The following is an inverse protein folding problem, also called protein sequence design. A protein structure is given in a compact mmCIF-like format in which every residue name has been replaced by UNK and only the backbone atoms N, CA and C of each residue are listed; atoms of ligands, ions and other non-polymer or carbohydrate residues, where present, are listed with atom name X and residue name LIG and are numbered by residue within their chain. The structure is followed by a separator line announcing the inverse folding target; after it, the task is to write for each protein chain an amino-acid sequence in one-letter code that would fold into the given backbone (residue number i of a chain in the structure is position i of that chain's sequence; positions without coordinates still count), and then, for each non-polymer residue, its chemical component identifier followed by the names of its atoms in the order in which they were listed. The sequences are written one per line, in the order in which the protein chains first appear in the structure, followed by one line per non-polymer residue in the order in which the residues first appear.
data_IF_034726999976
#
_entry.id   IF_034726999976
#
_cell.length_a   1.000
_cell.length_b   1.000
_cell.length_c   1.000
_cell.angle_alpha   90.00
_cell.angle_beta   90.00
_cell.angle_gamma   90.00
#
_symmetry.space_group_name_H-M   'P 1'
#
loop_
_entity.id
_entity.type
_entity.pdbx_description
1 polymer ?
#
# COMPACT_ATOMS: atom_id res chain seq x y z
N UNK A 1 -8.63 -30.48 -17.52
CA UNK A 1 -8.76 -31.03 -16.03
C UNK A 1 -9.41 -30.04 -14.88
N UNK A 2 -10.43 -30.57 -14.61
CA UNK A 2 -11.56 -29.68 -14.00
C UNK A 2 -11.66 -30.06 -12.85
N UNK A 3 -11.89 -28.72 -12.00
CA UNK A 3 -11.73 -29.26 -10.47
C UNK A 3 -12.62 -29.41 -9.63
N UNK A 4 -12.53 -30.37 -8.81
CA UNK A 4 -13.51 -31.38 -8.15
C UNK A 4 -13.60 -30.28 -6.99
N UNK A 5 -15.10 -29.44 -6.85
CA UNK A 5 -15.63 -28.72 -5.81
C UNK A 5 -16.36 -29.62 -4.99
N UNK A 6 -15.88 -29.82 -3.67
CA UNK A 6 -16.61 -30.19 -2.69
C UNK A 6 -17.91 -29.66 -2.43
N UNK A 7 -19.17 -30.20 -2.97
CA UNK A 7 -20.80 -29.40 -2.74
C UNK A 7 -20.72 -29.53 -1.42
N UNK A 8 -21.14 -28.58 -0.96
CA UNK A 8 -21.64 -28.00 0.71
C UNK A 8 -22.88 -29.05 0.79
N UNK A 9 -22.39 -30.10 2.21
CA UNK A 9 -23.15 -30.80 2.62
C UNK A 9 -24.31 -30.35 2.92
N UNK A 10 -25.46 -30.24 2.13
CA UNK A 10 -26.64 -30.16 2.35
C UNK A 10 -27.18 -30.81 3.81
N UNK A 11 -26.90 -30.05 4.87
CA UNK A 11 -27.52 -30.83 6.33
C UNK A 11 -29.10 -30.68 6.23
N UNK A 12 -29.71 -31.81 5.66
CA UNK A 12 -30.60 -32.08 5.35
C UNK A 12 -31.15 -32.63 7.12
N UNK A 13 -32.06 -30.82 7.44
CA UNK A 13 -32.61 -30.74 8.59
C UNK A 13 -33.83 -31.37 8.78
N UNK A 14 -33.69 -32.16 9.78
CA UNK A 14 -34.78 -32.81 10.05
C UNK A 14 -35.74 -32.31 11.26
N UNK A 15 -36.88 -32.58 11.40
CA UNK A 15 -37.73 -31.80 12.80
C UNK A 15 -37.87 -32.83 13.53
N UNK A 16 -36.96 -32.12 14.92
CA UNK A 16 -36.69 -32.98 16.30
C UNK A 16 -37.43 -33.51 17.10
N UNK A 17 -39.01 -33.35 16.59
CA UNK A 17 -40.21 -33.66 17.23
C UNK A 17 -40.47 -34.93 16.16
N UNK A 18 -40.60 -35.47 15.33
CA UNK A 18 -40.49 -36.34 14.27
C UNK A 18 -39.31 -36.68 13.94
N UNK A 19 -38.74 -36.26 13.53
CA UNK A 19 -37.42 -36.30 12.40
C UNK A 19 -37.30 -36.61 10.78
N UNK A 20 -38.47 -35.70 10.36
CA UNK A 20 -38.71 -36.11 9.22
C UNK A 20 -38.13 -34.87 8.06
N UNK A 21 -37.63 -35.36 7.33
CA UNK A 21 -37.10 -33.33 6.47
C UNK A 21 -38.27 -32.88 6.05
N UNK A 22 -37.60 -31.46 5.49
CA UNK A 22 -38.58 -30.69 4.95
C UNK A 22 -39.59 -30.02 5.92
N UNK A 23 -39.70 -29.78 7.47
CA UNK A 23 -40.23 -28.95 7.92
C UNK A 23 -39.80 -28.93 9.79
N UNK A 24 -39.90 -27.26 10.16
CA UNK A 24 -39.63 -27.69 11.71
C UNK A 24 -40.54 -27.95 12.42
N UNK A 25 -40.23 -28.04 13.77
CA UNK A 25 -40.98 -28.08 14.98
C UNK A 25 -42.22 -27.70 15.32
N UNK A 26 -42.25 -26.20 15.07
CA UNK A 26 -43.78 -25.82 15.03
C UNK A 26 -44.14 -25.89 13.85
N UNK A 27 -43.96 -26.83 12.70
CA UNK A 27 -45.20 -27.30 11.73
C UNK A 27 -45.22 -28.40 11.43
N UNK A 28 -44.76 -29.28 12.49
CA UNK A 28 -44.63 -30.79 12.84
C UNK A 28 -46.04 -31.48 12.46
N UNK A 29 -46.79 -32.27 11.59
CA UNK A 29 -48.14 -32.42 11.76
C UNK A 29 -48.27 -33.44 12.91
N UNK A 30 -47.32 -33.88 13.25
CA UNK A 30 -47.48 -35.20 14.84
C UNK A 30 -47.44 -34.15 15.76
N UNK A 31 -48.64 -34.44 16.77
CA UNK A 31 -48.80 -33.85 18.23
C UNK A 31 -47.47 -33.91 18.83
N UNK A 32 -47.00 -32.54 19.29
CA UNK A 32 -45.92 -32.75 20.30
C UNK A 32 -45.91 -33.82 21.35
N UNK A 33 -45.35 -35.03 21.67
CA UNK A 33 -45.28 -35.77 22.35
C UNK A 33 -44.69 -35.07 24.35
N UNK A 34 -45.61 -34.60 24.76
CA UNK A 34 -45.11 -34.35 25.90
C UNK A 34 -44.66 -35.13 26.76
N UNK A 35 -43.18 -34.46 26.88
CA UNK A 35 -42.56 -35.00 27.63
C UNK A 35 -42.52 -34.93 29.43
N UNK A 36 -42.86 -36.09 29.91
CA UNK A 36 -43.61 -36.55 30.97
C UNK A 36 -42.93 -35.98 32.17
N UNK A 37 -41.49 -35.35 31.95
CA UNK A 37 -40.45 -35.40 33.05
C UNK A 37 -40.03 -33.75 33.38
N UNK A 38 -41.23 -32.41 32.99
CA UNK A 38 -40.60 -30.83 33.53
C UNK A 38 -41.88 -30.47 34.45
N UNK A 39 -41.69 -31.26 35.17
CA UNK A 39 -42.37 -30.69 36.82
C UNK A 39 -41.62 -29.34 36.97
N UNK A 40 -42.65 -28.11 36.86
CA UNK A 40 -42.58 -27.00 36.72
C UNK A 40 -42.27 -26.49 38.31
N UNK A 41 -41.44 -26.42 38.85
CA UNK A 41 -40.98 -25.68 40.62
C UNK A 41 -40.80 -24.43 39.96
N UNK A 42 -41.90 -23.36 40.32
CA UNK A 42 -41.58 -22.39 41.26
C UNK A 42 -41.01 -22.09 41.66
N UNK A 43 -39.10 -21.45 41.46
CA UNK A 43 -38.46 -20.94 42.21
C UNK A 43 -38.22 -19.43 43.04
N UNK A 44 -38.85 -19.36 44.21
CA UNK A 44 -38.85 -18.02 44.41
C UNK A 44 -37.46 -17.56 44.70
N UNK A 45 -37.04 -16.44 44.59
CA UNK A 45 -35.99 -15.80 44.65
C UNK A 45 -35.69 -15.14 45.62
N UNK A 46 -34.64 -15.62 45.93
CA UNK A 46 -34.01 -14.69 47.67
C UNK A 46 -33.39 -13.32 47.32
N UNK A 47 -33.94 -12.08 47.74
CA UNK A 47 -32.61 -11.20 48.14
C UNK A 47 -31.66 -11.54 48.47
N UNK A 48 -30.43 -10.87 48.12
CA UNK A 48 -29.25 -10.76 48.91
C UNK A 48 -28.50 -9.24 48.73
N UNK A 49 -28.70 -9.10 49.67
CA UNK A 49 -27.68 -8.33 50.91
C UNK A 49 -26.14 -8.14 50.29
N UNK A 50 -26.02 -6.73 49.87
CA UNK A 50 -24.63 -6.44 49.71
C UNK A 50 -23.19 -5.88 50.88
N UNK A 51 -22.31 -6.67 50.90
CA UNK A 51 -21.72 -5.67 51.53
C UNK A 51 -20.11 -6.48 51.29
N UNK A 52 -19.04 -5.82 52.17
CA UNK A 52 -18.30 -5.07 51.25
C UNK A 52 -16.88 -6.15 51.57
N UNK A 53 -15.77 -6.04 50.28
CA UNK A 53 -14.47 -6.40 50.49
C UNK A 53 -13.35 -5.57 51.53
N UNK A 54 -12.96 -6.38 52.60
CA UNK A 54 -11.52 -6.16 52.66
C UNK A 54 -10.51 -7.96 52.67
N UNK A 55 -9.19 -7.36 52.40
CA UNK A 55 -8.36 -8.58 51.97
C UNK A 55 -7.35 -9.01 53.23
N UNK A 56 -7.68 -10.38 53.32
CA UNK A 56 -6.56 -10.97 54.39
C UNK A 56 -5.59 -12.30 53.46
N UNK A 57 -4.58 -11.61 53.64
CA UNK A 57 -3.13 -12.49 53.98
C UNK A 57 -3.08 -14.38 53.91
N UNK A 58 -2.59 -14.98 53.08
CA UNK A 58 -2.08 -16.23 53.36
C UNK A 58 -1.76 -16.54 54.88
N UNK A 59 -2.18 -18.15 54.63
CA UNK A 59 -1.21 -18.53 55.72
C UNK A 59 -0.99 -20.26 54.98
N UNK A 60 -0.16 -21.15 54.65
CA UNK A 60 0.26 -22.73 53.89
C UNK A 60 0.05 -23.67 55.24
N UNK A 61 -0.73 -24.09 55.19
CA UNK A 61 -0.49 -25.34 56.15
C UNK A 61 -0.35 -26.67 55.50
N UNK A 62 0.63 -27.06 54.68
CA UNK A 62 0.43 -28.55 54.77
C UNK A 62 0.28 -29.88 55.47
N UNK A 63 -0.56 -30.77 55.63
CA UNK A 63 -0.56 -32.11 55.72
C UNK A 63 -0.74 -33.06 55.20
N UNK A 64 0.01 -33.51 55.09
CA UNK A 64 0.33 -35.39 54.23
C UNK A 64 -0.64 -35.74 55.42
N UNK A 65 -1.97 -36.35 54.84
CA UNK A 65 -2.15 -38.12 54.98
C UNK A 65 -2.58 -39.22 54.16
N UNK A 66 -2.08 -40.11 54.02
CA UNK A 66 -1.99 -41.05 53.35
C UNK A 66 -3.52 -42.05 54.21
N UNK A 67 -4.32 -42.33 53.19
CA UNK A 67 -5.25 -43.21 53.63
C UNK A 67 -5.99 -43.81 52.05
N UNK A 68 -5.83 -45.01 52.00
CA UNK A 68 -6.40 -46.21 51.29
C UNK A 68 -8.13 -46.10 51.54
N UNK A 69 -8.73 -46.37 50.41
CA UNK A 69 -10.34 -46.86 50.26
C UNK A 69 -11.72 -46.02 50.92
N UNK A 70 -12.74 -46.42 49.63
CA UNK A 70 -13.43 -46.17 49.87
C UNK A 70 -14.30 -44.79 48.77
N UNK A 71 -13.99 -44.94 47.31
CA UNK A 71 -15.33 -44.01 46.99
C UNK A 71 -16.75 -43.36 47.22
N UNK A 72 -16.23 -41.82 47.91
CA UNK A 72 -17.66 -41.37 48.09
C UNK A 72 -17.20 -40.26 47.14
N UNK A 73 -18.14 -39.86 46.19
CA UNK A 73 -17.83 -38.81 45.18
C UNK A 73 -18.33 -37.50 45.79
N UNK A 74 -17.34 -36.96 46.81
CA UNK A 74 -17.30 -35.55 47.29
C UNK A 74 -18.12 -34.48 46.36
N UNK A 75 -19.52 -34.16 46.78
CA UNK A 75 -20.77 -33.63 46.46
C UNK A 75 -20.26 -32.75 46.93
N UNK A 76 -19.27 -31.82 46.49
CA UNK A 76 -19.03 -29.96 46.18
C UNK A 76 -17.50 -29.71 45.50
N UNK A 77 -16.74 -30.20 46.05
CA UNK A 77 -15.25 -29.58 45.14
C UNK A 77 -15.38 -29.59 43.67
N UNK A 78 -16.25 -30.32 43.61
CA UNK A 78 -15.97 -30.20 41.26
C UNK A 78 -16.19 -28.92 40.77
N UNK A 79 -17.23 -27.84 41.19
CA UNK A 79 -17.40 -26.90 40.96
C UNK A 79 -16.63 -25.54 40.93
N UNK A 80 -15.52 -26.03 42.15
CA UNK A 80 -14.80 -24.47 42.13
C UNK A 80 -13.53 -25.02 41.03
N UNK A 81 -13.02 -26.66 41.17
CA UNK A 81 -11.89 -26.95 40.12
C UNK A 81 -11.91 -26.01 38.75
N UNK A 82 -13.70 -26.76 38.21
CA UNK A 82 -14.27 -26.32 37.03
C UNK A 82 -13.93 -24.57 37.20
N UNK A 83 -14.40 -23.54 37.99
CA UNK A 83 -14.30 -21.88 38.12
C UNK A 83 -12.60 -21.87 37.95
N UNK A 84 -11.98 -22.51 38.83
CA UNK A 84 -10.27 -22.36 38.60
C UNK A 84 -9.84 -22.31 37.05
N UNK A 85 -10.03 -23.51 36.29
CA UNK A 85 -9.80 -24.23 34.95
C UNK A 85 -10.61 -23.07 34.06
N UNK A 86 -11.96 -22.31 34.48
CA UNK A 86 -12.85 -21.62 33.51
C UNK A 86 -11.72 -20.10 33.10
N UNK A 87 -11.61 -19.69 34.73
CA UNK A 87 -10.43 -18.20 34.93
C UNK A 87 -9.18 -18.28 34.21
N UNK A 88 -8.77 -19.94 34.11
CA UNK A 88 -7.54 -19.87 33.46
C UNK A 88 -7.04 -19.82 32.07
N UNK A 89 -8.29 -20.35 31.25
CA UNK A 89 -8.98 -20.52 30.00
C UNK A 89 -8.60 -18.64 29.42
N UNK A 90 -10.31 -18.07 30.62
CA UNK A 90 -10.37 -16.87 30.62
C UNK A 90 -9.16 -15.96 29.99
N UNK A 91 -8.31 -16.07 30.91
CA UNK A 91 -6.74 -15.40 30.73
C UNK A 91 -5.88 -15.30 29.98
N UNK A 92 -5.94 -16.57 29.59
CA UNK A 92 -5.13 -17.56 28.42
C UNK A 92 -5.91 -16.52 27.06
N UNK A 93 -7.54 -16.90 26.90
CA UNK A 93 -7.67 -16.45 25.22
C UNK A 93 -7.76 -14.69 25.76
N UNK A 94 -7.72 -13.65 26.58
CA UNK A 94 -7.12 -12.20 27.00
C UNK A 94 -6.19 -12.08 26.22
N UNK A 95 -4.84 -12.95 27.05
CA UNK A 95 -3.64 -12.33 26.65
C UNK A 95 -3.36 -13.04 25.04
N UNK A 96 -4.20 -14.03 24.38
CA UNK A 96 -4.22 -14.52 23.10
C UNK A 96 -4.67 -12.95 22.16
N UNK A 97 -5.79 -12.72 23.01
CA UNK A 97 -6.72 -11.28 21.68
C UNK A 97 -5.86 -10.19 22.05
N UNK A 98 -5.40 -10.03 23.48
CA UNK A 98 -4.08 -8.74 23.24
C UNK A 98 -3.06 -8.30 22.43
N UNK A 99 -2.75 -10.30 22.56
CA UNK A 99 -1.04 -10.09 21.20
C UNK A 99 -1.78 -10.00 19.71
N UNK A 100 -3.26 -10.81 19.52
CA UNK A 100 -3.35 -10.54 18.03
C UNK A 100 -4.09 -8.93 17.74
N UNK A 101 -4.39 -8.16 18.71
CA UNK A 101 -4.50 -6.72 18.66
C UNK A 101 -3.74 -5.98 18.25
N UNK A 102 -2.38 -6.19 19.59
CA UNK A 102 -0.90 -5.36 19.18
C UNK A 102 -0.35 -5.73 17.58
N UNK A 103 -0.64 -7.05 17.25
CA UNK A 103 -0.05 -7.52 15.78
C UNK A 103 -1.05 -6.74 14.75
N UNK A 104 -2.28 -6.65 14.62
CA UNK A 104 -3.03 -6.37 13.76
C UNK A 104 -2.51 -4.34 14.19
N UNK A 105 -2.58 -3.86 14.97
CA UNK A 105 -2.01 -2.46 15.29
C UNK A 105 -0.77 -2.13 14.71
N UNK A 106 -0.13 -3.01 14.92
CA UNK A 106 1.61 -2.92 14.32
C UNK A 106 1.36 -3.10 12.52
N UNK A 107 0.75 -3.83 12.26
CA UNK A 107 0.65 -4.19 10.52
C UNK A 107 -0.13 -3.07 10.14
N UNK A 108 -1.53 -2.58 10.91
CA UNK A 108 -1.83 -1.31 10.10
C UNK A 108 -0.60 -0.23 10.42
N UNK A 109 0.20 0.12 11.09
CA UNK A 109 0.95 0.62 10.93
C UNK A 109 2.28 0.77 10.25
N UNK A 110 2.60 -0.44 9.92
CA UNK A 110 3.57 -0.74 8.80
C UNK A 110 2.91 -0.01 7.93
N UNK A 111 1.46 -0.72 7.21
CA UNK A 111 0.93 0.16 5.80
C UNK A 111 0.74 1.51 6.08
N UNK A 112 0.83 2.11 6.89
CA UNK A 112 0.16 3.48 6.70
C UNK A 112 2.03 4.46 6.51
N UNK A 113 2.85 3.63 7.31
CA UNK A 113 4.43 4.05 7.04
C UNK A 113 4.88 3.67 5.60
N UNK A 114 4.27 2.35 4.75
CA UNK A 114 4.61 2.28 3.49
C UNK A 114 3.87 3.24 2.61
N UNK A 115 2.85 3.47 2.80
CA UNK A 115 1.96 4.53 2.38
C UNK A 115 2.33 6.16 2.26
N UNK A 116 2.93 6.41 3.45
CA UNK A 116 3.40 7.67 3.26
C UNK A 116 4.66 7.57 2.54
N UNK A 117 5.62 6.64 2.74
CA UNK A 117 6.88 6.43 1.77
C UNK A 117 6.40 6.01 0.20
N UNK A 118 5.07 5.40 -0.34
CA UNK A 118 4.96 6.03 -1.72
C UNK A 118 4.50 7.16 -2.06
N UNK A 119 3.48 8.09 -1.04
CA UNK A 119 3.36 9.57 -1.23
C UNK A 119 4.83 10.32 -1.43
N UNK A 120 5.43 9.74 -0.55
CA UNK A 120 6.84 11.24 -0.75
C UNK A 120 7.74 10.56 -2.17
N UNK A 121 7.58 9.45 -2.12
CA UNK A 121 8.51 9.46 -3.36
C UNK A 121 7.91 9.72 -5.29
N UNK A 122 6.41 9.83 -5.29
CA UNK A 122 5.27 10.11 -5.90
C UNK A 122 5.40 11.92 -6.19
N UNK A 123 5.58 12.21 -4.62
CA UNK A 123 6.20 13.63 -4.82
C UNK A 123 7.85 14.39 -5.05
N UNK A 124 8.82 13.39 -4.83
CA UNK A 124 10.66 13.23 -5.01
C UNK A 124 9.42 13.42 -6.90
N UNK A 125 9.18 12.53 -7.22
CA UNK A 125 8.93 12.36 -8.91
C UNK A 125 8.38 13.68 -9.93
N UNK A 126 7.65 14.13 -9.19
CA UNK A 126 6.90 15.21 -9.50
C UNK A 126 7.66 16.46 -9.49
N UNK A 127 8.62 16.51 -8.48
CA UNK A 127 9.47 17.54 -8.20
C UNK A 127 10.59 17.02 -9.29
N UNK A 128 11.03 16.25 -9.70
CA UNK A 128 12.18 15.79 -10.67
C UNK A 128 11.55 16.22 -12.03
N UNK A 129 10.69 15.99 -12.28
CA UNK A 129 9.79 16.02 -13.44
C UNK A 129 9.70 17.44 -14.12
N UNK A 130 9.07 18.62 -12.87
CA UNK A 130 9.16 19.72 -12.89
C UNK A 130 10.47 19.96 -13.06
N UNK A 131 11.21 20.13 -12.46
CA UNK A 131 13.16 20.25 -12.28
C UNK A 131 13.44 20.01 -13.92
N UNK A 132 13.59 18.38 -14.13
CA UNK A 132 13.40 18.36 -16.18
C UNK A 132 12.55 19.48 -16.36
N UNK A 133 11.55 19.46 -17.02
CA UNK A 133 10.68 20.68 -17.45
C UNK A 133 11.41 21.90 -17.40
N UNK A 134 11.96 22.47 -16.23
CA UNK A 134 12.34 23.52 -16.63
C UNK A 134 13.68 23.70 -17.49
N UNK A 135 14.69 22.41 -17.25
CA UNK A 135 16.05 22.29 -17.76
C UNK A 135 15.97 22.04 -19.15
N UNK A 136 14.81 21.56 -19.78
CA UNK A 136 14.17 20.98 -20.96
C UNK A 136 13.56 22.44 -21.61
N UNK A 137 12.94 23.68 -21.07
CA UNK A 137 12.64 24.59 -21.57
C UNK A 137 13.69 25.53 -21.89
N UNK A 138 15.01 26.05 -20.86
CA UNK A 138 15.62 26.22 -20.63
C UNK A 138 16.69 25.80 -21.91
N UNK A 139 17.04 24.68 -22.46
CA UNK A 139 17.73 24.21 -23.19
C UNK A 139 17.24 24.69 -24.88
N UNK A 140 15.74 24.15 -24.89
CA UNK A 140 15.29 24.50 -26.12
C UNK A 140 15.35 26.33 -26.52
N UNK A 141 15.29 27.38 -25.41
CA UNK A 141 15.57 28.00 -25.49
C UNK A 141 17.20 28.76 -26.06
N UNK A 142 18.23 27.66 -25.18
CA UNK A 142 20.00 28.26 -25.66
C UNK A 142 20.14 27.84 -27.31
N UNK A 143 18.95 26.02 -27.88
CA UNK A 143 19.55 25.99 -28.91
C UNK A 143 18.58 26.52 -29.65
N UNK A 144 17.34 27.36 -29.58
CA UNK A 144 16.50 28.31 -30.50
C UNK A 144 17.73 29.46 -30.31
N UNK A 145 18.64 29.84 -29.80
CA UNK A 145 19.19 31.24 -29.70
C UNK A 145 20.60 30.65 -30.72
N UNK A 146 20.93 29.73 -30.40
CA UNK A 146 21.99 29.21 -31.27
C UNK A 146 22.16 29.01 -32.53
N UNK A 147 20.64 28.29 -32.71
CA UNK A 147 20.51 28.22 -34.29
C UNK A 147 20.38 29.80 -34.68
N UNK A 148 19.55 30.95 -34.85
CA UNK A 148 19.56 31.60 -34.70
C UNK A 148 21.03 32.37 -35.31
N UNK A 149 21.77 32.13 -34.51
CA UNK A 149 23.31 33.00 -34.09
C UNK A 149 23.91 31.83 -35.46
N UNK A 150 23.78 30.88 -35.88
CA UNK A 150 24.71 29.69 -36.81
C UNK A 150 24.00 30.37 -38.04
N UNK A 151 22.54 31.14 -37.99
CA UNK A 151 22.17 31.05 -39.69
C UNK A 151 22.25 32.89 -39.92
N UNK A 152 22.70 33.49 -39.08
CA UNK A 152 23.55 35.11 -38.69
C UNK A 152 24.96 34.32 -39.18
N UNK A 153 25.62 33.65 -38.35
CA UNK A 153 27.19 33.37 -38.88
C UNK A 153 27.33 32.85 -40.62
N UNK A 154 25.93 31.95 -40.61
CA UNK A 154 26.24 31.12 -42.22
C UNK A 154 26.16 32.84 -43.46
N UNK A 155 24.91 33.62 -43.17
CA UNK A 155 24.89 34.53 -43.87
C UNK A 155 25.81 35.86 -43.91
N UNK A 156 26.32 35.82 -42.81
CA UNK A 156 27.59 36.99 -42.80
C UNK A 156 28.78 36.33 -43.88
N UNK A 157 29.00 35.02 -43.15
CA UNK A 157 30.63 34.05 -43.94
C UNK A 157 30.06 34.16 -45.79
N UNK A 158 28.85 33.96 -46.49
CA UNK A 158 28.04 33.75 -47.63
C UNK A 158 28.35 35.14 -48.18
N UNK A 159 28.21 36.15 -47.53
CA UNK A 159 27.94 37.62 -47.96
C UNK A 159 29.58 38.06 -48.30
N UNK A 160 30.54 37.85 -47.21
CA UNK A 160 31.91 37.98 -47.11
C UNK A 160 32.82 37.31 -48.38
N UNK A 161 32.08 36.13 -48.65
CA UNK A 161 32.97 35.65 -50.06
C UNK A 161 32.81 36.04 -51.26
N UNK A 162 31.34 36.35 -51.62
CA UNK A 162 30.44 37.05 -52.63
C UNK A 162 31.13 38.32 -52.97
N UNK A 163 31.52 39.09 -51.66
CA UNK A 163 32.29 40.51 -52.11
C UNK A 163 33.49 40.15 -52.63
N UNK A 164 34.34 39.77 -51.83
CA UNK A 164 35.53 39.01 -51.87
C UNK A 164 35.89 38.38 -53.25
N UNK A 165 34.89 37.73 -53.92
CA UNK A 165 35.25 36.86 -55.51
C UNK A 165 35.00 38.21 -56.04
N UNK A 166 34.04 38.89 -55.90
CA UNK A 166 33.36 40.24 -56.78
C UNK A 166 34.88 41.36 -56.98
N UNK A 167 35.47 41.56 -56.10
CA UNK A 167 36.78 42.43 -55.74
C UNK A 167 37.41 41.61 -56.57
N UNK A 168 37.76 40.44 -56.42
CA UNK A 168 38.76 39.51 -57.20
C UNK A 168 38.77 39.91 -59.04
N UNK A 169 37.66 39.86 -59.25
CA UNK A 169 37.05 40.15 -61.14
C UNK A 169 36.79 41.35 -61.92
N UNK A 170 37.41 42.15 -60.56
CA UNK A 170 37.09 44.21 -61.15
C UNK A 170 38.57 44.33 -61.23
N UNK A 171 38.73 44.51 -62.64
CA UNK A 171 39.76 46.03 -62.75
C UNK A 171 39.47 47.24 -62.27
N UNK A 172 39.81 48.19 -61.77
CA UNK A 172 40.01 49.56 -61.20
C UNK A 172 38.76 50.31 -62.46
N UNK A 173 38.01 49.90 -62.85
CA UNK A 173 36.99 51.49 -63.42
C UNK A 173 35.50 51.53 -63.00
N UNK A 174 36.52 53.02 -62.42
CA UNK A 174 35.28 53.82 -61.97
C UNK A 174 33.96 53.71 -62.80
N UNK A 175 32.47 53.43 -62.47
CA UNK A 175 31.68 54.38 -62.64
C UNK A 175 30.24 53.75 -61.56
N UNK A 176 29.48 55.15 -61.04
CA UNK A 176 28.14 55.28 -61.07
C UNK A 176 27.11 54.37 -60.04
N UNK A 177 26.81 54.53 -59.21
CA UNK A 177 25.18 53.80 -58.73
C UNK A 177 24.08 53.75 -60.15
N UNK A 178 23.48 52.72 -59.60
CA UNK A 178 21.90 52.51 -60.54
C UNK A 178 21.26 52.47 -59.43
N UNK A 179 20.11 53.45 -59.16
CA UNK A 179 18.98 53.56 -58.67
C UNK A 179 18.14 51.79 -58.85
N UNK A 180 17.84 50.76 -58.25
CA UNK A 180 17.03 49.71 -58.90
C UNK A 180 15.83 50.21 -57.96
N UNK A 181 14.53 50.02 -58.30
CA UNK A 181 13.32 50.53 -58.03
C UNK A 181 13.27 48.76 -58.24
N UNK A 182 12.72 48.34 -56.77
CA UNK A 182 12.38 46.73 -56.68
C UNK A 182 10.86 47.49 -55.67
N UNK A 183 9.94 47.15 -57.03
CA UNK A 183 8.54 47.56 -56.26
C UNK A 183 8.14 45.83 -56.72
N UNK A 184 6.73 45.18 -55.90
CA UNK A 184 6.63 43.38 -55.78
C UNK A 184 6.92 42.67 -54.94
N UNK A 185 8.18 42.96 -54.17
CA UNK A 185 8.46 41.67 -53.23
C UNK A 185 7.89 41.87 -51.82
N UNK A 186 6.65 42.64 -51.17
CA UNK A 186 6.66 43.25 -50.08
C UNK A 186 5.15 42.24 -49.75
N UNK A 187 3.95 41.70 -50.67
CA UNK A 187 3.11 40.59 -50.33
C UNK A 187 3.76 39.25 -50.12
N UNK A 188 4.20 38.89 -50.63
CA UNK A 188 5.04 37.70 -50.21
C UNK A 188 5.14 37.39 -48.87
N UNK A 189 5.45 38.38 -47.96
CA UNK A 189 6.15 38.53 -46.49
C UNK A 189 4.83 38.60 -45.51
N UNK A 190 3.67 39.25 -45.87
CA UNK A 190 2.77 39.48 -45.24
C UNK A 190 2.06 38.26 -44.95
N UNK A 191 1.77 37.24 -46.22
CA UNK A 191 0.99 36.06 -45.79
C UNK A 191 1.61 35.24 -45.20
N UNK A 192 3.15 35.31 -44.71
CA UNK A 192 3.77 34.15 -44.09
C UNK A 192 3.40 34.73 -42.53
N UNK A 193 3.89 36.42 -42.50
CA UNK A 193 3.48 36.70 -41.03
C UNK A 193 2.47 36.65 -40.70
N UNK A 194 0.56 36.71 -41.43
CA UNK A 194 -0.36 36.08 -41.24
C UNK A 194 -0.58 34.98 -41.07
N UNK A 195 0.15 33.84 -41.92
CA UNK A 195 0.00 32.56 -41.09
C UNK A 195 0.43 32.03 -39.80
N UNK A 196 1.72 33.20 -39.39
CA UNK A 196 2.29 33.10 -38.17
C UNK A 196 1.13 33.48 -36.95
N UNK A 197 0.81 34.40 -37.45
CA UNK A 197 -0.09 35.12 -36.01
C UNK A 197 -1.54 33.90 -36.20
N UNK A 198 -2.03 33.29 -37.21
CA UNK A 198 -2.94 32.13 -37.05
C UNK A 198 -2.58 31.24 -36.67
N UNK A 199 -1.24 30.68 -36.83
CA UNK A 199 -0.80 29.64 -36.05
C UNK A 199 -0.25 29.39 -34.57
N UNK A 200 0.17 31.23 -34.33
CA UNK A 200 0.03 31.17 -32.85
C UNK A 200 -1.42 30.93 -31.90
N UNK A 201 -2.33 31.81 -32.64
CA UNK A 201 -3.47 31.83 -32.25
C UNK A 201 -4.03 30.22 -32.00
N UNK A 202 -4.45 29.68 -33.13
CA UNK A 202 -4.05 27.58 -32.37
C UNK A 202 -3.73 27.75 -31.34
N UNK A 203 -2.79 27.85 -31.50
CA UNK A 203 -1.19 27.13 -30.06
C UNK A 203 -2.35 27.75 -28.87
N UNK A 204 -2.32 29.12 -28.96
CA UNK A 204 -3.24 29.59 -27.88
C UNK A 204 -4.46 29.08 -27.09
N UNK A 205 -5.67 28.88 -28.38
CA UNK A 205 -6.90 28.36 -28.12
C UNK A 205 -6.46 26.81 -27.64
N UNK A 206 -5.61 26.20 -28.40
CA UNK A 206 -5.19 24.63 -28.44
C UNK A 206 -4.51 24.73 -26.53
N UNK A 207 -4.21 25.31 -26.03
CA UNK A 207 -3.56 25.61 -24.47
C UNK A 207 -5.12 25.78 -23.50
N UNK A 208 -5.58 26.63 -23.88
CA UNK A 208 -6.67 26.93 -23.03
C UNK A 208 -7.89 26.10 -23.06
N UNK A 209 -7.48 25.30 -24.25
CA UNK A 209 -8.75 24.07 -24.51
C UNK A 209 -8.15 23.38 -23.25
N UNK A 210 -6.85 22.55 -23.02
CA UNK A 210 -6.11 21.84 -22.83
C UNK A 210 -6.05 22.23 -21.16
N UNK A 211 -6.51 22.95 -20.33
CA UNK A 211 -6.86 23.83 -19.42
C UNK A 211 -8.25 23.64 -18.89
N UNK A 212 -9.24 23.88 -19.84
CA UNK A 212 -10.47 23.69 -19.77
C UNK A 212 -10.83 22.32 -19.41
N UNK A 213 -10.03 21.18 -19.84
CA UNK A 213 -10.04 20.00 -20.26
C UNK A 213 -9.55 19.24 -18.46
N UNK A 214 -8.30 20.01 -18.11
CA UNK A 214 -7.95 19.93 -16.69
C UNK A 214 -8.99 19.86 -15.85
N UNK A 215 -9.31 21.15 -15.50
CA UNK A 215 -10.11 22.40 -14.75
C UNK A 215 -11.43 21.42 -14.66
N UNK A 216 -11.81 20.66 -15.84
CA UNK A 216 -13.01 19.49 -15.76
C UNK A 216 -12.80 18.13 -15.17
N UNK A 217 -11.61 17.51 -15.51
CA UNK A 217 -10.90 16.57 -14.69
C UNK A 217 -10.67 16.79 -13.18
N UNK A 218 -10.79 18.28 -12.39
CA UNK A 218 -10.43 18.33 -11.14
C UNK A 218 -11.40 18.66 -10.65
N UNK A 219 -12.62 19.07 -11.20
CA UNK A 219 -13.75 18.94 -10.43
C UNK A 219 -14.41 17.55 -10.33
N UNK A 220 -14.34 16.65 -11.70
CA UNK A 220 -14.50 15.25 -11.58
C UNK A 220 -13.76 14.03 -10.51
N UNK A 221 -12.82 14.69 -10.07
CA UNK A 221 -12.38 14.16 -9.01
C UNK A 221 -12.59 14.92 -7.46
N UNK A 222 -12.71 15.87 -7.45
CA UNK A 222 -13.63 16.18 -6.14
C UNK A 222 -14.62 15.63 -6.17
N UNK A 223 -15.78 15.33 -6.98
CA UNK A 223 -16.71 14.91 -7.06
C UNK A 223 -17.01 13.36 -6.71
N UNK A 224 -15.61 12.89 -6.85
CA UNK A 224 -15.39 11.21 -6.78
C UNK A 224 -14.84 10.97 -5.16
N UNK A 225 -14.24 12.13 -5.09
CA UNK A 225 -14.09 11.85 -3.51
C UNK A 225 -14.81 12.36 -2.57
N UNK A 226 -15.48 13.16 -3.04
CA UNK A 226 -17.22 13.19 -2.02
C UNK A 226 -17.96 12.26 -1.86
N UNK A 227 -18.24 11.38 -3.12
CA UNK A 227 -18.82 9.79 -3.35
C UNK A 227 -17.77 8.41 -2.67
N UNK A 228 -16.96 9.02 -2.31
CA UNK A 228 -15.89 8.61 -1.65
C UNK A 228 -16.17 8.15 0.00
N UNK A 229 -15.28 9.73 0.59
CA UNK A 229 -15.94 9.80 2.09
C UNK A 229 -17.70 9.83 2.46
N UNK A 230 -18.62 9.93 1.99
CA UNK A 230 -19.84 9.31 1.88
C UNK A 230 -19.82 7.80 2.17
N UNK A 231 -19.80 7.21 0.96
CA UNK A 231 -19.78 5.31 0.97
C UNK A 231 -18.73 5.12 2.71
N UNK A 232 -17.49 5.87 3.33
CA UNK A 232 -16.67 5.16 4.29
C UNK A 232 -17.92 6.39 5.39
N UNK A 233 -18.04 6.98 5.21
CA UNK A 233 -18.79 7.43 6.50
C UNK A 233 -20.15 6.23 6.45
N UNK A 234 -20.59 6.16 5.44
CA UNK A 234 -21.57 4.87 5.53
C UNK A 234 -21.08 3.60 6.22
N UNK A 235 -19.82 3.06 5.76
CA UNK A 235 -19.66 1.60 6.37
C UNK A 235 -19.49 2.33 8.26
N UNK A 236 -18.98 3.40 8.32
CA UNK A 236 -18.99 3.33 9.38
C UNK A 236 -20.09 3.87 10.70
N UNK A 237 -21.20 4.17 9.78
CA UNK A 237 -22.51 4.38 10.43
C UNK A 237 -22.47 3.16 10.40
N UNK A 238 -23.11 2.40 9.89
CA UNK A 238 -23.16 0.80 9.35
C UNK A 238 -22.36 -0.09 10.77
N UNK A 239 -21.16 0.47 10.89
CA UNK A 239 -20.30 -0.39 11.92
C UNK A 239 -20.54 0.06 13.10
N UNK A 240 -21.15 1.68 13.54
CA UNK A 240 -22.09 1.98 14.97
C UNK A 240 -23.10 0.96 15.25
N UNK A 241 -23.92 1.43 14.11
CA UNK A 241 -25.47 -0.05 14.32
C UNK A 241 -25.11 -0.86 14.80
N UNK A 242 -24.20 -2.23 14.06
CA UNK A 242 -23.55 -3.17 14.45
C UNK A 242 -23.43 -2.99 15.97
N UNK A 243 -22.62 -2.43 16.36
CA UNK A 243 -21.98 -2.28 17.22
C UNK A 243 -23.17 -2.53 18.70
N UNK A 244 -24.10 -1.32 18.45
CA UNK A 244 -25.01 -1.14 18.98
C UNK A 244 -25.60 -1.91 19.35
N UNK A 245 -26.46 -2.49 18.01
CA UNK A 245 -27.40 -3.91 18.07
C UNK A 245 -26.27 -4.92 18.67
N UNK A 246 -24.85 -5.01 19.12
CA UNK A 246 -24.28 -6.40 19.68
C UNK A 246 -24.10 -5.90 21.10
N UNK A 247 -24.49 -4.25 22.15
CA UNK A 247 -24.46 -4.26 22.71
C UNK A 247 -24.93 -4.61 24.14
N UNK A 248 -24.29 -6.01 25.10
CA UNK A 248 -24.82 -6.70 25.79
C UNK A 248 -25.52 -5.69 27.13
N UNK A 249 -27.05 -5.88 27.10
CA UNK A 249 -27.91 -4.82 28.07
C UNK A 249 -29.02 -4.14 26.94
N UNK A 250 -28.50 -4.00 25.83
CA UNK A 250 -30.16 -3.72 24.93
C UNK A 250 -30.69 -5.30 24.95
N UNK A 251 -31.51 -5.03 25.43
CA UNK A 251 -32.71 -5.64 26.66
C UNK A 251 -33.80 -5.79 25.23
N UNK A 252 -33.91 -4.95 24.41
CA UNK A 252 -34.71 -5.11 23.13
C UNK A 252 -34.98 -6.56 22.81
N UNK A 253 -35.64 -7.31 23.65
CA UNK A 253 -35.83 -8.87 23.26
C UNK A 253 -36.70 -8.74 22.17
N UNK A 254 -36.52 -10.10 21.08
CA UNK A 254 -37.12 -10.21 20.01
C UNK A 254 -38.90 -9.59 20.19
N UNK A 255 -39.07 -8.48 19.95
CA UNK A 255 -40.63 -8.10 19.54
C UNK A 255 -41.17 -9.08 19.14
N UNK A 256 -41.50 -9.72 20.37
CA UNK A 256 -43.14 -10.67 19.80
C UNK A 256 -44.18 -9.26 19.20
N UNK A 257 -44.15 -9.68 18.03
CA UNK A 257 -45.44 -9.09 17.54
C UNK A 257 -46.51 -9.83 17.73
N UNK A 258 -46.71 -9.85 19.18
CA UNK A 258 -48.23 -10.49 19.97
C UNK A 258 -49.29 -9.19 19.39
N UNK A 259 -49.92 -9.55 18.45
CA UNK A 259 -51.25 -9.19 17.63
C UNK A 259 -51.97 -8.09 19.45
N UNK A 260 -52.11 -6.69 19.28
CA UNK A 260 -52.48 -6.46 20.20
C UNK A 260 -54.42 -6.98 20.54
N UNK A 261 -54.24 -7.60 21.48
CA UNK A 261 -55.80 -8.31 22.19
C UNK A 261 -55.88 -6.25 22.78
N UNK A 262 -57.51 -5.76 21.95
CA UNK A 262 -57.99 -4.94 22.08
C UNK A 262 -58.07 -5.01 23.81
N UNK A 263 -57.93 -3.52 23.97
CA UNK A 263 -58.39 -2.73 24.92
C UNK A 263 -57.67 -1.62 25.40
N UNK A 264 -58.23 -0.35 24.98
CA UNK A 264 -58.14 1.01 25.20
C UNK A 264 -57.25 1.77 26.91
N UNK A 265 -56.48 2.77 25.56
CA UNK A 265 -56.65 3.97 25.99
C UNK A 265 -55.69 4.82 25.08
N UNK A 266 -56.60 6.13 24.64
CA UNK A 266 -56.59 6.78 23.22
C UNK A 266 -55.45 7.92 24.20
N UNK A 267 -54.22 8.10 23.36
CA UNK A 267 -53.54 9.33 23.20
C UNK A 267 -53.81 9.57 21.84
N UNK A 268 -53.63 10.79 20.98
CA UNK A 268 -54.10 11.06 19.76
C UNK A 268 -52.80 10.77 19.29
N UNK A 269 -51.82 9.75 19.29
CA UNK A 269 -51.12 9.77 18.10
C UNK A 269 -50.93 10.33 16.81
N UNK A 270 -49.98 11.40 16.35
CA UNK A 270 -50.14 12.45 15.03
C UNK A 270 -49.43 11.70 14.03
N UNK A 271 -50.66 11.02 13.35
CA UNK A 271 -50.41 10.11 12.04
C UNK A 271 -48.85 10.39 11.25
N UNK A 272 -48.17 10.08 10.88
CA UNK A 272 -47.40 10.27 10.43
C UNK A 272 -47.91 10.98 8.85
N UNK A 273 -47.74 11.71 8.01
CA UNK A 273 -48.61 12.21 6.81
C UNK A 273 -47.78 10.66 6.09
N UNK A 274 -48.93 10.95 4.72
CA UNK A 274 -48.74 9.75 3.92
C UNK A 274 -47.91 10.62 3.03
N UNK A 275 -46.67 9.69 3.05
CA UNK A 275 -45.54 9.58 2.30
C UNK A 275 -46.21 8.75 1.13
N UNK A 276 -45.93 9.66 -0.23
CA UNK A 276 -47.00 9.16 -1.40
C UNK A 276 -46.39 8.05 -1.33
N UNK A 277 -47.52 6.57 -1.76
CA UNK A 277 -46.48 5.51 -2.28
C UNK A 277 -45.89 5.75 -3.35
N UNK A 278 -44.54 5.24 -3.18
CA UNK A 278 -43.51 5.63 -4.17
C UNK A 278 -43.83 4.47 -5.39
N UNK A 279 -44.54 4.80 -6.38
CA UNK A 279 -44.50 3.96 -7.35
C UNK A 279 -43.23 3.56 -7.86
N UNK A 280 -42.66 1.91 -7.83
CA UNK A 280 -41.87 1.72 -8.19
C UNK A 280 -41.87 1.50 -9.44
N UNK A 281 -41.03 2.15 -10.54
CA UNK A 281 -41.34 1.67 -11.83
C UNK A 281 -40.43 0.72 -12.37
N UNK A 282 -41.45 -0.22 -12.74
CA UNK A 282 -40.79 -2.02 -12.67
C UNK A 282 -39.90 -2.02 -14.05
N UNK A 283 -40.37 -0.74 -14.76
CA UNK A 283 -39.29 -0.50 -16.25
C UNK A 283 -37.99 -0.34 -15.65
N UNK A 284 -37.67 0.74 -14.97
CA UNK A 284 -36.41 0.94 -14.11
C UNK A 284 -35.61 0.08 -13.92
N UNK A 285 -36.14 -0.26 -12.67
CA UNK A 285 -35.76 -1.97 -11.72
C UNK A 285 -35.17 -2.60 -13.27
N UNK A 286 -36.34 -3.08 -13.50
CA UNK A 286 -35.63 -4.06 -14.42
C UNK A 286 -34.34 -3.56 -15.39
N UNK A 287 -34.27 -2.51 -15.56
CA UNK A 287 -33.38 -1.60 -16.76
C UNK A 287 -31.99 -2.32 -15.58
N UNK A 288 -32.13 -1.51 -14.47
CA UNK A 288 -31.12 -1.93 -13.39
C UNK A 288 -30.29 -3.12 -13.01
N UNK A 289 -31.51 -4.04 -13.18
CA UNK A 289 -30.95 -5.45 -12.98
C UNK A 289 -30.06 -6.27 -14.25
N UNK A 290 -30.60 -5.47 -15.14
CA UNK A 290 -30.22 -6.46 -16.66
C UNK A 290 -28.66 -5.63 -16.57
N UNK A 291 -28.35 -4.07 -16.61
CA UNK A 291 -27.34 -3.70 -16.27
C UNK A 291 -26.47 -4.05 -15.03
N UNK A 292 -26.84 -4.65 -14.01
CA UNK A 292 -26.09 -5.30 -13.04
C UNK A 292 -25.91 -7.08 -13.75
N UNK A 293 -26.45 -7.56 -14.01
CA UNK A 293 -26.29 -8.71 -14.61
C UNK A 293 -25.63 -8.77 -15.33
N UNK A 294 -25.29 -7.95 -16.61
CA UNK A 294 -24.19 -7.41 -17.76
C UNK A 294 -22.80 -7.22 -16.80
N UNK A 295 -22.91 -6.26 -15.75
CA UNK A 295 -21.23 -5.81 -15.70
C UNK A 295 -20.98 -6.88 -14.34
N UNK A 296 -22.02 -8.15 -14.10
CA UNK A 296 -21.29 -9.17 -13.49
C UNK A 296 -21.38 -10.54 -14.36
N UNK A 297 -21.51 -10.61 -15.72
CA UNK A 297 -21.03 -11.39 -17.00
C UNK A 297 -19.92 -10.38 -17.14
N UNK A 298 -19.51 -9.40 -17.83
CA UNK A 298 -18.32 -8.46 -17.73
C UNK A 298 -17.23 -9.23 -16.72
N UNK A 299 -17.21 -8.97 -15.48
CA UNK A 299 -16.33 -9.23 -14.62
C UNK A 299 -16.12 -10.41 -14.82
N UNK A 300 -16.88 -11.94 -14.70
CA UNK A 300 -16.64 -13.01 -14.99
C UNK A 300 -15.94 -13.54 -16.24
N UNK A 301 -16.33 -12.47 -17.03
CA UNK A 301 -15.72 -12.67 -18.66
C UNK A 301 -13.93 -11.96 -18.50
N UNK A 302 -13.71 -11.43 -17.79
CA UNK A 302 -12.29 -10.56 -17.23
C UNK A 302 -11.54 -11.52 -16.25
N UNK A 303 -12.40 -12.07 -15.24
CA UNK A 303 -11.47 -13.52 -14.66
C UNK A 303 -11.04 -14.51 -15.23
N UNK A 304 -12.39 -15.05 -16.22
CA UNK A 304 -11.83 -16.07 -17.12
C UNK A 304 -11.17 -15.68 -18.11
N UNK A 305 -10.84 -14.85 -18.92
CA UNK A 305 -9.72 -14.44 -19.55
C UNK A 305 -8.29 -14.18 -18.76
N UNK A 306 -8.14 -13.72 -17.26
CA UNK A 306 -6.93 -14.09 -16.56
C UNK A 306 -6.43 -13.00 -16.82
N UNK A 307 -5.18 -12.43 -16.07
CA UNK A 307 -4.43 -10.83 -16.16
C UNK A 307 -3.44 -11.16 -17.16
N UNK A 308 -3.38 -12.24 -17.98
CA UNK A 308 -2.59 -11.77 -18.90
C UNK A 308 -2.34 -10.43 -19.85
N UNK A 309 -3.89 -10.25 -20.30
CA UNK A 309 -3.72 -8.18 -21.07
C UNK A 309 -2.79 -7.48 -20.03
N UNK A 310 -3.23 -7.09 -18.83
CA UNK A 310 -1.78 -6.47 -17.69
C UNK A 310 -0.80 -6.23 -17.92
N UNK A 311 -0.33 -7.54 -18.14
CA UNK A 311 0.99 -8.17 -17.51
C UNK A 311 1.66 -8.33 -19.30
N UNK A 312 0.76 -8.56 -19.88
CA UNK A 312 1.66 -8.61 -21.32
C UNK A 312 1.48 -7.14 -21.66
N UNK A 313 0.82 -6.08 -21.77
CA UNK A 313 0.79 -5.02 -21.67
C UNK A 313 2.33 -4.32 -21.17
N UNK A 314 2.82 -4.44 -19.40
CA UNK A 314 3.36 -4.13 -18.76
C UNK A 314 4.92 -4.71 -19.23
N UNK A 315 4.54 -5.89 -19.63
CA UNK A 315 6.10 -6.27 -19.93
C UNK A 315 6.54 -6.20 -21.64
N UNK A 316 5.53 -5.76 -21.98
CA UNK A 316 5.55 -4.77 -23.53
C UNK A 316 6.09 -3.71 -23.56
N UNK A 317 5.74 -2.77 -22.35
CA UNK A 317 5.96 -1.69 -22.16
C UNK A 317 7.69 -1.54 -21.41
N UNK A 318 7.87 -2.72 -20.50
CA UNK A 318 9.43 -3.43 -19.73
C UNK A 318 10.18 -3.27 -21.05
N UNK A 319 9.44 -4.15 -21.90
CA UNK A 319 10.56 -4.30 -23.36
C UNK A 319 11.08 -2.86 -23.88
N UNK A 320 9.98 -2.27 -24.46
CA UNK A 320 10.45 -0.81 -24.90
C UNK A 320 11.02 0.33 -24.03
N UNK A 321 11.05 0.26 -23.07
CA UNK A 321 11.95 0.74 -22.06
C UNK A 321 13.42 0.29 -22.45
N UNK A 322 13.51 -0.87 -21.76
CA UNK A 322 14.53 -1.21 -22.52
C UNK A 322 15.48 -1.27 -23.84
N UNK A 323 14.41 -1.35 -25.12
CA UNK A 323 14.93 -0.65 -25.77
C UNK A 323 15.22 0.39 -26.52
N UNK A 324 14.37 1.20 -26.00
CA UNK A 324 15.08 3.18 -25.63
C UNK A 324 16.01 3.20 -24.83
N UNK A 325 16.27 2.46 -24.00
CA UNK A 325 17.49 2.57 -23.41
C UNK A 325 18.92 1.85 -24.11
N UNK A 326 18.84 0.88 -24.95
CA UNK A 326 19.57 0.20 -25.58
C UNK A 326 19.79 1.21 -26.79
N UNK A 327 18.96 1.69 -27.32
CA UNK A 327 19.01 2.81 -28.57
C UNK A 327 19.60 4.04 -28.14
N UNK A 328 19.35 4.39 -26.95
CA UNK A 328 19.83 5.90 -26.64
C UNK A 328 21.91 5.53 -26.00
N UNK A 329 21.48 4.48 -25.40
CA UNK A 329 23.34 4.04 -25.43
C UNK A 329 23.69 4.12 -26.27
N UNK A 330 23.27 3.40 -27.55
CA UNK A 330 24.03 3.42 -28.75
C UNK A 330 23.45 4.42 -30.30
N UNK A 331 22.97 5.57 -29.96
CA UNK A 331 22.51 6.57 -30.79
C UNK A 331 23.23 7.54 -30.43
N UNK A 332 23.68 8.09 -29.16
CA UNK A 332 24.46 9.34 -28.76
C UNK A 332 25.86 9.10 -29.59
N UNK A 333 26.05 9.62 -30.38
CA UNK A 333 27.32 9.59 -30.81
C UNK A 333 28.21 10.67 -29.84
N UNK A 334 29.11 9.56 -29.05
CA UNK A 334 30.12 9.84 -28.39
C UNK A 334 30.69 10.66 -29.33
N UNK A 335 30.69 11.90 -29.19
CA UNK A 335 32.37 12.83 -29.54
C UNK A 335 33.46 12.12 -29.63
N UNK A 336 34.51 12.55 -29.87
CA UNK A 336 35.98 11.86 -29.77
C UNK A 336 36.26 12.46 -28.95
N UNK A 337 35.68 14.13 -28.71
CA UNK A 337 36.46 14.73 -27.24
C UNK A 337 35.82 14.00 -26.06
N UNK A 338 34.95 13.46 -26.43
CA UNK A 338 34.63 13.15 -24.59
C UNK A 338 35.48 11.90 -24.23
N UNK A 339 36.16 10.88 -25.44
CA UNK A 339 37.02 9.83 -25.05
C UNK A 339 38.28 10.65 -24.59
N UNK A 340 38.39 11.34 -25.31
CA UNK A 340 39.58 12.11 -25.20
C UNK A 340 39.81 12.39 -24.02
N UNK A 341 39.21 13.01 -23.17
CA UNK A 341 38.99 14.33 -22.18
C UNK A 341 38.90 13.05 -20.80
N UNK A 342 38.42 11.71 -20.85
CA UNK A 342 38.38 10.43 -20.45
C UNK A 342 39.90 10.13 -20.51
N UNK A 343 40.50 9.65 -21.34
CA UNK A 343 42.20 9.46 -21.11
C UNK A 343 42.58 10.17 -20.91
N UNK A 344 42.62 11.88 -20.84
CA UNK A 344 43.89 12.47 -20.32
C UNK A 344 43.29 12.37 -18.41
N UNK A 345 42.04 12.24 -18.19
CA UNK A 345 41.87 12.27 -16.92
C UNK A 345 42.42 10.20 -16.47
N UNK A 346 42.36 9.38 -16.77
CA UNK A 346 43.37 8.38 -16.52
C UNK A 346 44.73 8.38 -17.17
N UNK A 347 45.63 9.52 -17.67
CA UNK A 347 46.53 9.49 -18.38
C UNK A 347 47.43 9.95 -17.14
N UNK A 348 47.23 10.30 -15.71
CA UNK A 348 48.55 11.03 -14.91
C UNK A 348 47.97 10.08 -13.53
N UNK A 349 48.61 8.95 -13.24
CA UNK A 349 49.62 8.40 -11.67
C UNK A 349 49.74 7.42 -11.51
N UNK A 350 51.32 7.27 -12.00
CA UNK A 350 52.05 6.14 -10.87
C UNK A 350 52.45 6.63 -9.32
N UNK A 351 51.16 6.25 -9.26
CA UNK A 351 50.93 6.43 -7.50
C UNK A 351 50.20 4.78 -7.02
N UNK A 352 51.17 4.51 -6.41
CA UNK A 352 50.47 2.98 -5.64
C UNK A 352 49.97 3.74 -4.34
N UNK A 353 48.73 3.67 -4.94
CA UNK A 353 47.77 4.35 -3.41
C UNK A 353 46.25 3.29 -3.25
N UNK A 354 46.26 2.77 -1.87
CA UNK A 354 45.35 1.58 -1.70
C UNK A 354 44.16 2.32 -2.08
N UNK A 355 42.88 2.18 -3.05
CA UNK A 355 41.55 2.29 -3.40
C UNK A 355 41.23 2.16 -1.82
N UNK A 356 41.09 3.35 -1.20
CA UNK A 356 39.45 3.57 -0.64
C UNK A 356 38.45 3.93 -1.36
N UNK A 357 37.93 2.19 -1.41
CA UNK A 357 36.67 2.13 -1.69
C UNK A 357 35.49 2.90 -0.95
N UNK A 358 34.75 4.11 -1.92
CA UNK A 358 33.82 4.61 -0.93
C UNK A 358 32.65 3.93 -0.49
N UNK A 359 32.27 4.09 0.87
CA UNK A 359 31.66 3.07 1.45
C UNK A 359 30.38 3.10 1.32
N UNK A 360 29.38 3.81 0.21
CA UNK A 360 28.34 3.86 0.01
C UNK A 360 28.58 2.57 -1.25
N UNK A 361 29.20 2.60 -2.08
CA UNK A 361 29.44 1.59 -3.31
C UNK A 361 29.62 -0.11 -2.43
N UNK A 362 30.34 0.22 -1.62
CA UNK A 362 30.58 -1.57 -0.60
C UNK A 362 29.12 -1.79 0.09
N UNK A 363 28.58 -0.63 0.20
CA UNK A 363 26.68 -1.65 0.67
C UNK A 363 26.04 -1.62 -0.25
N UNK A 364 26.02 -1.17 -1.05
CA UNK A 364 24.84 -1.51 -2.18
C UNK A 364 25.43 -3.21 -2.56
N UNK A 365 26.14 -3.18 -3.41
CA UNK A 365 27.44 -4.67 -3.45
C UNK A 365 27.02 -5.69 -2.24
N UNK A 366 27.22 -5.43 -0.67
CA UNK A 366 26.69 -5.81 0.38
C UNK A 366 25.13 -6.94 -0.06
N UNK A 367 24.58 -5.75 -0.04
CA UNK A 367 22.83 -6.27 -0.26
C UNK A 367 22.30 -6.63 -1.69
N UNK A 368 23.43 -6.59 -2.48
CA UNK A 368 22.94 -7.42 -3.83
C UNK A 368 23.36 -8.98 -3.57
N UNK A 369 24.35 -9.32 -2.84
CA UNK A 369 25.27 -10.46 -2.43
C UNK A 369 24.17 -11.27 -1.41
N UNK A 370 23.66 -10.44 -0.28
CA UNK A 370 22.21 -11.11 0.14
C UNK A 370 21.78 -11.68 -0.25
N UNK A 371 20.47 -10.98 -1.34
CA UNK A 371 19.66 -11.34 -1.91
C UNK A 371 20.10 -12.76 -2.62
N UNK A 372 21.14 -12.37 -3.59
CA UNK A 372 21.42 -13.39 -4.61
C UNK A 372 21.96 -15.04 -3.66
N UNK A 373 23.03 -14.67 -2.58
CA UNK A 373 23.03 -16.15 -2.07
C UNK A 373 21.89 -16.18 -1.64
N UNK A 374 20.70 -15.68 -0.91
CA UNK A 374 19.48 -16.17 -0.60
C UNK A 374 18.86 -16.80 -1.54
N UNK A 375 18.48 -16.11 -2.81
CA UNK A 375 18.16 -17.29 -3.98
C UNK A 375 18.73 -18.15 -4.52
N UNK A 376 20.08 -18.28 -4.12
CA UNK A 376 20.76 -19.49 -4.79
C UNK A 376 20.66 -20.95 -3.70
N UNK A 377 20.08 -20.53 -2.42
CA UNK A 377 20.15 -21.71 -1.34
C UNK A 377 18.23 -22.27 -1.66
N UNK A 378 19.18 -23.99 -1.37
CA UNK A 378 17.47 -24.38 -2.03
C UNK A 378 16.42 -24.27 -0.44
N UNK A 379 15.44 -24.48 -0.99
CA UNK A 379 14.36 -24.21 -0.25
C UNK A 379 13.72 -26.09 0.75
N UNK A 380 14.37 -26.87 0.20
CA UNK A 380 14.25 -28.19 0.37
C UNK A 380 15.00 -28.57 2.05
N UNK A 381 14.61 -29.01 2.59
CA UNK A 381 15.05 -29.39 4.00
C UNK A 381 16.59 -30.47 3.89
N UNK A 382 16.31 -31.57 2.95
CA UNK A 382 17.66 -32.39 3.12
C UNK A 382 18.88 -31.73 2.76
N UNK A 383 18.47 -30.77 1.51
CA UNK A 383 19.47 -29.68 0.49
C UNK A 383 20.16 -28.83 1.69
N UNK A 384 19.14 -28.04 2.18
CA UNK A 384 19.78 -27.31 3.73
C UNK A 384 20.16 -27.66 4.43
N UNK A 385 20.20 -28.81 5.11
CA UNK A 385 20.58 -29.74 5.97
C UNK A 385 22.53 -29.87 5.36
N UNK A 386 22.61 -30.47 3.71
CA UNK A 386 24.07 -30.91 3.44
C UNK A 386 24.44 -29.57 3.29
N UNK A 387 23.89 -27.85 3.22
CA UNK A 387 24.96 -27.10 2.97
C UNK A 387 24.60 -26.75 4.78
N UNK A 388 24.47 -26.49 5.30
CA UNK A 388 24.60 -26.62 7.07
C UNK A 388 25.89 -27.60 7.33
N UNK A 389 25.59 -28.73 6.97
CA UNK A 389 27.46 -29.68 7.26
C UNK A 389 28.24 -29.14 6.62
N UNK A 390 28.20 -28.55 5.50
CA UNK A 390 29.53 -27.97 4.55
C UNK A 390 29.87 -26.67 5.29
N UNK A 391 29.00 -26.05 5.90
CA UNK A 391 29.07 -24.57 6.73
C UNK A 391 29.40 -25.02 8.12
N UNK A 392 29.48 -25.89 8.74
CA UNK A 392 29.50 -26.05 10.01
C UNK A 392 28.31 -25.41 11.04
N UNK A 393 27.00 -25.11 10.05
CA UNK A 393 26.18 -24.45 10.55
C UNK A 393 25.54 -25.31 11.59
N UNK A 394 24.71 -25.27 12.58
CA UNK A 394 23.65 -26.28 13.21
C UNK A 394 22.29 -25.87 12.74
N UNK A 395 21.64 -26.78 12.25
CA UNK A 395 20.47 -26.74 11.66
C UNK A 395 18.75 -26.84 12.28
N UNK A 396 18.55 -25.57 12.13
CA UNK A 396 17.19 -24.65 13.32
C UNK A 396 15.85 -24.82 12.39
N UNK A 397 15.20 -23.91 12.02
CA UNK A 397 14.22 -23.90 11.20
C UNK A 397 14.60 -23.24 9.91
N UNK A 398 13.99 -23.72 8.83
CA UNK A 398 14.63 -23.55 7.40
C UNK A 398 14.54 -21.85 6.63
N UNK A 399 13.88 -21.14 7.46
CA UNK A 399 14.07 -19.53 7.47
C UNK A 399 15.77 -19.39 8.29
N UNK A 400 15.56 -19.27 9.69
CA UNK A 400 16.80 -19.35 10.43
C UNK A 400 17.95 -20.15 10.16
N UNK A 401 18.11 -20.53 9.03
CA UNK A 401 19.31 -21.69 8.89
C UNK A 401 19.51 -21.05 7.64
N UNK A 402 18.83 -20.92 6.64
CA UNK A 402 19.32 -20.27 5.36
C UNK A 402 20.04 -18.16 5.55
N UNK A 403 19.12 -17.82 6.93
CA UNK A 403 19.83 -16.43 7.10
C UNK A 403 21.16 -16.52 7.79
N UNK A 404 21.44 -17.41 8.64
CA UNK A 404 22.74 -18.07 9.14
C UNK A 404 23.67 -18.18 8.28
N UNK A 405 23.04 -18.94 7.18
CA UNK A 405 23.95 -19.09 6.10
C UNK A 405 24.65 -18.07 5.27
N UNK A 406 23.85 -17.07 4.92
CA UNK A 406 23.58 -15.89 4.36
C UNK A 406 24.67 -15.25 5.35
N UNK A 407 24.53 -14.91 6.50
CA UNK A 407 25.50 -14.63 6.99
C UNK A 407 26.77 -14.86 7.46
N UNK A 408 26.98 -16.15 7.42
CA UNK A 408 28.36 -16.75 7.29
C UNK A 408 28.88 -16.38 6.06
N UNK A 409 28.43 -16.33 5.14
CA UNK A 409 29.18 -15.81 3.61
C UNK A 409 29.20 -14.84 3.63
N UNK A 410 28.10 -13.60 4.13
CA UNK A 410 28.41 -12.50 3.81
C UNK A 410 29.76 -11.71 4.31
N UNK A 411 29.71 -12.77 6.29
CA UNK A 411 31.22 -11.84 6.87
C UNK A 411 32.31 -12.88 5.97
N UNK A 412 32.10 -13.80 5.25
CA UNK A 412 33.38 -14.55 4.89
C UNK A 412 33.78 -13.78 3.76
N UNK A 413 32.79 -12.49 2.89
CA UNK A 413 33.18 -11.76 1.82
C UNK A 413 33.44 -10.91 1.85
N UNK A 414 32.65 -10.21 3.03
CA UNK A 414 32.71 -8.92 3.93
C UNK A 414 33.33 -8.80 5.22
N UNK A 415 34.56 -9.67 5.47
CA UNK A 415 34.63 -9.32 7.03
C UNK A 415 34.89 -7.63 7.59
N UNK A 416 34.22 -7.56 8.92
CA UNK A 416 34.36 -6.50 9.37
C UNK A 416 35.78 -5.92 9.61
N UNK A 417 35.81 -4.69 9.10
CA UNK A 417 37.05 -4.12 8.98
C UNK A 417 37.67 -4.04 10.44
N UNK A 418 38.59 -5.11 10.97
CA UNK A 418 39.05 -4.87 12.33
C UNK A 418 39.79 -3.64 12.72
N UNK A 419 38.35 -2.60 13.61
CA UNK A 419 39.06 -1.63 14.11
C UNK A 419 40.11 -1.80 14.87
N UNK A 420 41.27 -2.20 14.34
CA UNK A 420 42.48 -2.82 15.63
C UNK A 420 42.61 -1.36 16.84
N UNK A 421 42.07 -2.08 18.15
CA UNK A 421 41.74 -1.36 19.05
C UNK A 421 43.13 -0.82 19.69
N UNK A 422 43.39 0.38 19.14
CA UNK A 422 44.75 0.84 19.47
C UNK A 422 44.66 0.71 21.27
N UNK A 423 45.40 -0.11 22.02
CA UNK A 423 46.01 0.23 23.40
C UNK A 423 46.06 1.32 23.56
N UNK A 424 45.35 2.37 23.59
CA UNK A 424 45.75 3.74 24.61
C UNK A 424 45.87 3.70 26.43
N UNK A 425 46.92 2.60 26.61
CA UNK A 425 47.67 3.65 27.58
C UNK A 425 47.91 4.64 27.86
N UNK A 426 47.12 5.55 28.01
CA UNK A 426 47.88 6.46 29.19
C UNK A 426 46.84 7.39 30.11
N UNK A 427 46.67 7.10 31.39
CA UNK A 427 46.91 8.05 32.38
C UNK A 427 46.35 9.37 32.01
N UNK A 428 45.45 9.63 33.03
CA UNK A 428 44.25 11.12 33.15
C UNK A 428 43.70 10.66 34.36
N UNK A 429 44.37 10.76 35.64
CA UNK A 429 43.65 10.68 37.01
C UNK A 429 43.76 12.58 36.27
N UNK A 430 42.02 12.63 36.66
CA UNK A 430 41.34 14.12 36.82
C UNK A 430 40.58 13.94 38.19
N UNK A 431 40.26 14.45 39.42
CA UNK A 431 39.90 14.42 40.54
C UNK A 431 38.65 14.99 40.58
N UNK A 432 38.13 13.87 40.99
CA UNK A 432 36.34 13.99 41.86
C UNK A 432 36.45 15.50 41.95
N UNK A 433 35.24 15.95 41.45
CA UNK A 433 33.81 16.92 42.41
C UNK A 433 32.92 16.86 42.13
N UNK A 434 32.31 16.20 43.06
CA UNK A 434 30.69 16.48 43.83
C UNK A 434 30.05 17.55 42.83
N UNK A 435 28.94 16.97 42.22
CA UNK A 435 28.27 18.52 42.29
C UNK A 435 26.72 17.96 42.62
N UNK A 436 26.16 17.71 43.68
CA UNK A 436 24.18 17.23 43.77
C UNK A 436 23.39 18.30 43.12
N UNK A 437 22.64 18.34 43.33
CA UNK A 437 21.49 19.05 42.65
C UNK A 437 20.34 18.10 41.77
N UNK A 438 19.52 17.17 42.16
CA UNK A 438 17.51 18.10 42.61
C UNK A 438 17.43 18.18 41.31
N UNK A 439 16.21 17.48 41.37
CA UNK A 439 14.75 16.86 41.49
C UNK A 439 14.03 17.74 41.66
N UNK A 440 13.29 18.73 40.67
CA UNK A 440 11.80 18.82 40.73
C UNK A 440 10.82 18.64 39.62
N UNK A 441 10.53 17.86 39.55
CA UNK A 441 8.41 17.64 38.75
C UNK A 441 8.06 18.98 38.60
N UNK A 442 7.44 19.15 37.91
CA UNK A 442 5.72 20.28 37.49
C UNK A 442 6.07 20.93 36.14
N UNK A 443 5.05 20.11 34.92
CA UNK A 443 4.53 20.76 34.35
C UNK A 443 3.46 20.06 33.37
#
# INVERSE_FOLDING_TARGET
MAPNVPTSSTIVRTCYNCSDPGHFVRWCPHPRVSQPNHVIVSVETPLVTTLASAPSTSVVSNSASTHQGGGSYQKGSGWYQAQQRLEYLENTVALIKIRHDTDVEREKNRLAEEEKAVKMKEEEERRALEKKEREETNKALVDSLNCRLDSVCLALSSKRLEEVEALHKSDPVRITTPSISTMNRGQASDDVFAKLMAEQERMKTQIEDSLAAKSRLEKLERELEVIRQARDDAIVDAEVWRQEATRPGSKRGCVNLSTPSVHATVEPCRTPAKVASVRVDYKELKQFHNMEVEKIKEMRLIELNGPERPNEKLEKTRLRIVQLEADKASSTPRSNLRARLDEVVAGSEKGKKKTLQDPAVQLNDRKTFIKETRKALPQTKDKLAASCAKEGIVYTTIRQTIDDIVAKRVLDVFPPLHVDSVNATDDLSVDVAEDARGDSDVS
#
